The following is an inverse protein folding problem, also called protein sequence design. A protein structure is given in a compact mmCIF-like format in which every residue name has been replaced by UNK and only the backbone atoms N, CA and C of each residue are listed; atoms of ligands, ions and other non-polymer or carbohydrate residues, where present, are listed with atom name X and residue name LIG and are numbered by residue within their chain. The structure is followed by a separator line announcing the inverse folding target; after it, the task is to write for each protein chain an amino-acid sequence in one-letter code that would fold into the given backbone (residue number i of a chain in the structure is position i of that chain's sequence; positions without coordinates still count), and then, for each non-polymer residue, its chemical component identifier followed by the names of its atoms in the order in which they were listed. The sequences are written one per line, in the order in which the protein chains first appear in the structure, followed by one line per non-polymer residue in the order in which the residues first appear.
data_IF_425844643917
#
_entry.id   IF_425844643917
#
_cell.length_a   1.000
_cell.length_b   1.000
_cell.length_c   1.000
_cell.angle_alpha   90.00
_cell.angle_beta   90.00
_cell.angle_gamma   90.00
#
_symmetry.space_group_name_H-M   'P 1'
#
loop_
_entity.id
_entity.type
_entity.pdbx_description
1 polymer ?
#
# COMPACT_ATOMS: atom_id res chain seq x y z
N UNK A 1 2.48 1.40 -0.21
CA UNK A 1 3.71 1.81 -0.44
C UNK A 1 4.25 1.83 -2.16
N UNK A 2 3.38 1.62 -2.96
CA UNK A 2 4.01 1.14 -4.55
C UNK A 2 4.42 2.18 -5.04
N UNK A 3 4.03 3.30 -4.76
CA UNK A 3 4.41 4.65 -6.27
C UNK A 3 3.31 4.14 -7.45
N UNK A 4 3.70 5.41 -8.00
CA UNK A 4 2.81 5.72 -9.53
C UNK A 4 3.75 4.89 -10.64
N UNK A 5 3.16 4.56 -11.34
CA UNK A 5 3.48 3.68 -12.91
C UNK A 5 2.81 4.50 -14.53
N UNK A 6 3.94 5.11 -15.32
CA UNK A 6 3.23 4.89 -16.46
C UNK A 6 1.91 4.66 -16.63
N UNK A 7 1.61 3.07 -16.14
CA UNK A 7 0.90 2.08 -16.68
C UNK A 7 -0.48 2.94 -15.91
N UNK A 8 -1.14 3.36 -14.85
CA UNK A 8 -1.77 4.12 -14.42
C UNK A 8 -2.92 5.43 -14.90
N UNK A 9 -1.70 5.68 -16.51
CA UNK A 9 -2.63 6.47 -17.29
C UNK A 9 -3.62 5.90 -17.75
N UNK A 10 -3.77 4.60 -18.02
CA UNK A 10 -4.86 3.50 -18.87
C UNK A 10 -5.88 3.91 -18.16
N UNK A 11 -6.30 4.07 -17.28
CA UNK A 11 -7.66 4.51 -16.51
C UNK A 11 -7.98 5.50 -17.08
N UNK A 12 -7.56 6.36 -17.44
CA UNK A 12 -8.00 7.58 -18.03
C UNK A 12 -7.27 7.98 -19.32
N UNK A 13 -8.86 8.74 -20.13
CA UNK A 13 -8.63 8.96 -21.89
C UNK A 13 -8.45 10.57 -21.43
N UNK A 14 -7.13 10.78 -22.34
CA UNK A 14 -6.38 12.35 -21.83
C UNK A 14 -6.90 13.08 -23.04
N UNK A 15 -7.76 12.95 -23.40
CA UNK A 15 -9.03 13.69 -24.20
C UNK A 15 -9.68 14.49 -23.32
N UNK A 16 -10.02 13.72 -22.04
CA UNK A 16 -11.32 14.19 -21.58
C UNK A 16 -10.35 14.66 -20.20
N UNK A 17 -9.42 13.78 -19.60
CA UNK A 17 -9.12 13.70 -18.36
C UNK A 17 -7.34 14.40 -18.26
N UNK A 18 -7.14 15.26 -17.33
CA UNK A 18 -6.15 15.56 -16.72
C UNK A 18 -6.00 14.64 -15.41
N UNK A 19 -5.10 13.52 -15.39
CA UNK A 19 -4.68 12.69 -14.55
C UNK A 19 -3.42 13.26 -13.56
N UNK A 20 -3.56 13.41 -12.60
CA UNK A 20 -3.28 13.64 -11.59
C UNK A 20 -2.16 12.25 -10.48
N UNK A 21 -1.48 11.68 -10.72
CA UNK A 21 -0.35 10.89 -10.19
C UNK A 21 0.51 11.53 -9.60
N UNK A 22 0.76 11.10 -7.80
CA UNK A 22 1.33 11.12 -7.10
C UNK A 22 1.74 9.84 -6.48
N UNK A 23 3.27 10.08 -6.30
CA UNK A 23 4.28 8.99 -4.95
C UNK A 23 3.78 9.60 -3.57
N UNK A 24 3.26 8.83 -2.69
CA UNK A 24 2.79 9.51 -1.33
C UNK A 24 4.18 9.26 -0.50
N UNK A 25 4.09 10.04 0.30
CA UNK A 25 5.38 10.30 1.41
C UNK A 25 5.98 8.46 1.58
N UNK A 26 7.59 8.87 1.46
CA UNK A 26 8.22 7.40 1.93
C UNK A 26 8.16 6.55 0.66
N UNK A 27 7.39 6.81 -0.25
CA UNK A 27 7.45 6.03 -1.39
C UNK A 27 7.94 6.19 -3.08
N UNK A 28 7.84 5.37 -3.45
CA UNK A 28 8.51 5.86 -5.39
C UNK A 28 9.46 6.45 -5.12
N UNK A 29 9.45 7.75 -6.19
CA UNK A 29 10.69 9.19 -5.89
C UNK A 29 10.27 10.13 -4.76
N UNK A 30 9.18 10.04 -4.13
CA UNK A 30 9.09 10.67 -2.79
C UNK A 30 10.62 10.65 -1.91
N UNK A 31 10.61 11.49 -1.08
CA UNK A 31 11.86 11.15 -0.22
C UNK A 31 11.32 11.76 1.13
N UNK A 32 11.73 11.80 2.23
CA UNK A 32 12.99 10.43 2.46
C UNK A 32 12.38 8.79 1.86
N UNK A 33 12.84 7.89 1.20
CA UNK A 33 12.45 6.76 0.72
C UNK A 33 12.26 5.29 1.80
N UNK A 34 11.59 5.17 2.18
CA UNK A 34 11.16 3.66 3.32
C UNK A 34 10.84 4.65 4.74
N UNK A 35 10.57 6.50 4.80
CA UNK A 35 10.57 6.91 5.95
C UNK A 35 9.29 6.92 6.53
N UNK A 36 8.87 6.29 7.32
CA UNK A 36 6.92 6.68 8.29
C UNK A 36 7.29 8.24 8.73
N UNK A 37 8.45 9.05 8.88
CA UNK A 37 8.31 9.91 9.88
C UNK A 37 7.54 10.77 9.57
N UNK A 38 6.18 11.58 10.00
CA UNK A 38 5.51 12.66 9.88
C UNK A 38 4.51 11.97 8.64
N UNK A 39 4.23 10.14 8.73
CA UNK A 39 3.62 9.72 7.43
C UNK A 39 2.13 9.12 7.94
N UNK A 40 1.31 9.56 8.89
CA UNK A 40 0.00 9.19 9.22
C UNK A 40 -0.65 9.71 7.83
N UNK A 41 -2.07 8.59 8.01
CA UNK A 41 -3.08 9.22 7.35
C UNK A 41 -3.24 10.50 7.16
N UNK A 42 -3.61 10.99 7.77
CA UNK A 42 -3.66 12.33 8.39
C UNK A 42 -3.15 13.41 7.37
N UNK A 43 -1.47 12.86 7.33
CA UNK A 43 -0.15 13.92 6.67
C UNK A 43 -1.09 13.27 5.54
N UNK A 44 -1.07 12.11 4.86
CA UNK A 44 -1.63 12.23 3.27
C UNK A 44 -2.95 12.33 2.89
N UNK A 45 -3.47 12.88 3.65
CA UNK A 45 -4.75 13.70 3.32
C UNK A 45 -4.59 15.51 3.07
N UNK A 46 -3.70 15.92 3.88
CA UNK A 46 -3.28 16.94 3.76
C UNK A 46 -2.24 17.35 2.70
N UNK A 47 -1.34 16.25 2.36
CA UNK A 47 -0.53 16.17 1.19
C UNK A 47 -1.60 16.22 -0.12
N UNK A 48 -2.43 15.41 -0.53
CA UNK A 48 -3.40 15.53 -1.50
C UNK A 48 -4.23 16.96 -1.36
N UNK A 49 -4.61 17.39 -0.27
CA UNK A 49 -5.08 18.83 -0.55
C UNK A 49 -3.88 20.10 -1.32
N UNK A 50 -2.62 19.84 -0.51
CA UNK A 50 -1.57 20.58 -1.11
C UNK A 50 -1.51 20.35 -2.48
N UNK A 51 -1.39 19.25 -2.68
CA UNK A 51 -1.36 19.22 -4.58
C UNK A 51 -2.74 19.55 -5.27
N UNK A 52 -3.52 19.65 -4.57
CA UNK A 52 -4.79 20.09 -5.31
C UNK A 52 -4.51 21.70 -5.65
N UNK A 53 -4.12 22.45 -4.64
CA UNK A 53 -3.85 23.36 -4.22
C UNK A 53 -2.49 24.50 -5.23
N UNK A 54 -1.99 23.27 -5.30
CA UNK A 54 -0.72 23.91 -5.91
C UNK A 54 -0.68 23.89 -7.19
N UNK A 55 -1.91 22.75 -7.68
CA UNK A 55 -1.90 22.47 -9.08
C UNK A 55 -3.87 23.73 -9.89
N UNK A 56 -3.76 24.39 -8.77
CA UNK A 56 -4.95 25.32 -8.65
C UNK A 56 -6.35 24.51 -9.01
N UNK A 57 -6.14 23.33 -8.54
CA UNK A 57 -7.96 22.61 -8.93
C UNK A 57 -9.01 23.04 -8.07
N UNK A 58 -9.93 23.48 -8.14
CA UNK A 58 -10.81 23.67 -7.19
C UNK A 58 -11.39 22.53 -6.60
N UNK A 59 -11.80 21.18 -7.89
CA UNK A 59 -12.60 20.03 -7.37
C UNK A 59 -12.19 19.30 -8.45
N UNK A 60 -11.85 17.93 -8.01
CA UNK A 60 -11.40 16.30 -8.49
C UNK A 60 -12.35 15.34 -8.51
N UNK A 61 -11.76 14.88 -9.40
CA UNK A 61 -12.76 13.20 -9.19
C UNK A 61 -11.25 12.42 -8.60
N UNK A 62 -11.71 11.78 -7.56
CA UNK A 62 -11.10 11.05 -6.64
C UNK A 62 -10.92 9.26 -6.96
N UNK A 63 -9.88 8.64 -7.38
CA UNK A 63 -9.57 7.37 -7.86
C UNK A 63 -8.62 6.76 -6.90
N UNK A 64 -9.36 5.49 -5.96
CA UNK A 64 -8.52 4.72 -5.16
C UNK A 64 -8.72 3.87 -5.54
N UNK A 65 -7.42 2.98 -5.17
CA UNK A 65 -7.76 1.26 -5.12
C UNK A 65 -6.74 0.78 -4.04
N UNK A 66 -7.36 -0.10 -3.37
CA UNK A 66 -6.86 -1.07 -2.14
C UNK A 66 -6.67 -0.16 -1.18
N UNK A 67 -5.32 0.18 -0.65
CA UNK A 67 -5.49 1.14 0.81
C UNK A 67 -5.50 2.72 0.16
N UNK A 68 -5.29 2.68 -1.07
CA UNK A 68 -5.82 4.01 -1.73
C UNK A 68 -7.30 4.33 -2.01
N UNK A 69 -8.27 3.53 -1.49
CA UNK A 69 -9.90 3.18 -1.98
C UNK A 69 -10.11 3.77 -0.17
N UNK A 70 -9.33 3.18 0.70
CA UNK A 70 -9.73 3.88 1.93
C UNK A 70 -8.69 4.94 1.98
N UNK A 71 -8.09 5.83 1.83
CA UNK A 71 -7.33 6.65 1.62
C UNK A 71 -8.08 7.94 0.98
N UNK A 72 -9.09 7.74 -0.52
CA UNK A 72 -9.99 8.36 -1.34
C UNK A 72 -11.15 8.93 -0.64
N UNK A 73 -11.44 7.74 0.26
CA UNK A 73 -12.85 7.99 1.81
C UNK A 73 -12.70 8.75 2.38
N UNK A 74 -11.67 8.40 3.58
CA UNK A 74 -11.03 9.76 4.36
C UNK A 74 -11.04 10.71 3.92
N UNK A 75 -10.52 11.02 2.69
CA UNK A 75 -10.02 12.69 1.99
C UNK A 75 -11.60 12.73 1.21
N UNK A 76 -12.26 11.84 0.75
CA UNK A 76 -14.00 12.81 0.85
C UNK A 76 -14.52 12.85 1.85
N UNK A 77 -14.65 12.62 3.10
CA UNK A 77 -14.98 12.77 4.11
C UNK A 77 -14.76 13.92 4.59
N UNK A 78 -13.41 14.05 4.67
CA UNK A 78 -12.57 15.12 5.41
C UNK A 78 -12.92 17.00 4.43
N UNK A 79 -13.15 16.24 3.01
CA UNK A 79 -12.81 17.74 1.97
C UNK A 79 -14.09 17.58 1.07
N UNK A 80 -15.47 17.11 1.40
CA UNK A 80 -16.57 16.80 0.79
C UNK A 80 -17.07 17.73 -0.63
N UNK A 81 -16.31 19.37 -0.34
CA UNK A 81 -16.54 20.34 -0.93
C UNK A 81 -15.56 19.64 -2.74
N UNK A 82 -14.34 19.49 -2.66
CA UNK A 82 -13.33 19.05 -3.25
C UNK A 82 -13.72 17.99 -4.02
N UNK A 83 -14.30 17.46 -3.80
CA UNK A 83 -14.78 15.87 -4.24
C UNK A 83 -15.77 15.74 -5.52
N UNK A 84 -15.80 15.38 -6.40
CA UNK A 84 -17.16 15.89 -7.36
C UNK A 84 -17.53 14.23 -7.56
N UNK A 85 -16.32 13.25 -7.58
CA UNK A 85 -16.97 12.01 -7.95
C UNK A 85 -15.94 10.91 -6.87
N UNK A 86 -15.88 9.89 -6.60
CA UNK A 86 -15.42 8.93 -6.31
C UNK A 86 -14.94 7.78 -7.33
N UNK A 87 -14.14 6.81 -7.78
CA UNK A 87 -13.89 5.70 -8.04
C UNK A 87 -13.25 4.86 -7.36
N UNK A 88 -13.32 4.29 -6.91
CA UNK A 88 -13.30 3.42 -5.90
C UNK A 88 -12.91 1.37 -6.54
N UNK A 89 -11.81 1.08 -6.43
CA UNK A 89 -11.46 -0.14 -6.99
C UNK A 89 -10.55 -1.50 -5.90
N UNK A 90 -10.93 -2.37 -5.67
CA UNK A 90 -10.63 -3.70 -4.67
C UNK A 90 -10.39 -2.49 -3.69
N UNK A 91 -11.63 -2.65 -3.13
CA UNK A 91 -12.40 -1.52 -1.79
C UNK A 91 -11.39 -2.38 -0.85
N UNK A 92 -10.75 -1.74 0.55
CA UNK A 92 -9.83 -2.08 1.08
C UNK A 92 -10.69 -1.02 2.48
N UNK A 93 -10.98 -1.18 3.65
CA UNK A 93 -11.39 -0.28 4.44
C UNK A 93 -10.22 -0.13 6.08
N UNK A 94 -9.56 -1.19 6.24
CA UNK A 94 -8.56 -1.43 7.28
C UNK A 94 -9.40 -1.78 8.35
N UNK A 95 -10.53 -2.78 8.31
CA UNK A 95 -11.07 -3.18 9.43
C UNK A 95 -10.11 -4.45 9.76
N UNK A 96 -10.47 -4.66 10.93
CA UNK A 96 -9.64 -5.69 11.86
C UNK A 96 -10.09 -7.07 11.25
N UNK A 97 -11.39 -7.02 10.58
CA UNK A 97 -11.88 -8.29 10.05
C UNK A 97 -10.90 -8.33 8.54
N UNK A 98 -10.88 -7.21 7.96
CA UNK A 98 -9.91 -7.31 6.33
C UNK A 98 -8.69 -7.97 6.99
N UNK A 99 -8.10 -7.22 7.93
CA UNK A 99 -6.50 -7.80 8.41
C UNK A 99 -6.44 -8.91 8.66
N UNK A 100 -7.12 -9.29 9.45
CA UNK A 100 -7.46 -10.78 9.98
C UNK A 100 -7.55 -11.73 8.74
N UNK A 101 -8.34 -11.31 7.70
CA UNK A 101 -7.77 -12.05 6.63
C UNK A 101 -6.96 -12.46 5.86
N UNK A 102 -6.80 -11.18 5.64
CA UNK A 102 -4.80 -11.23 4.70
C UNK A 102 -4.04 -11.84 6.11
N UNK A 103 -3.99 -11.27 7.27
CA UNK A 103 -2.45 -11.83 7.89
C UNK A 103 -3.07 -12.83 9.00
N UNK A 104 -4.00 -13.34 8.88
CA UNK A 104 -4.53 -14.06 10.07
C UNK A 104 -4.48 -15.69 9.29
N UNK A 105 -4.33 -15.95 7.96
CA UNK A 105 -4.37 -17.19 7.47
C UNK A 105 -5.93 -17.26 6.38
N UNK A 106 -6.73 -16.16 6.85
CA UNK A 106 -8.19 -16.26 6.03
C UNK A 106 -7.79 -16.36 4.20
N UNK A 107 -6.67 -15.49 3.94
CA UNK A 107 -6.22 -15.65 2.64
C UNK A 107 -5.55 -16.42 2.21
N UNK A 108 -4.87 -17.00 3.55
CA UNK A 108 -4.12 -18.53 3.16
C UNK A 108 -4.14 -19.41 2.30
N UNK A 109 -5.85 -20.03 3.07
CA UNK A 109 -7.01 -20.83 2.22
C UNK A 109 -6.52 -21.18 0.66
N UNK A 110 -6.60 -19.51 0.18
CA UNK A 110 -6.19 -19.54 -1.39
C UNK A 110 -5.24 -19.57 -2.12
N UNK A 111 -3.82 -19.35 -1.13
CA UNK A 111 -2.72 -19.14 -1.85
C UNK A 111 -1.63 -20.27 -0.66
N UNK A 112 -1.91 -21.36 -0.81
CA UNK A 112 -0.87 -21.97 0.76
C UNK A 112 0.33 -21.94 0.55
N UNK A 113 1.41 -22.10 -0.27
CA UNK A 113 2.36 -22.42 -0.62
C UNK A 113 2.88 -20.68 -0.23
N UNK A 114 2.09 -19.30 -0.79
CA UNK A 114 2.94 -18.15 -0.28
C UNK A 114 2.35 -17.82 1.02
N UNK A 115 1.16 -18.45 1.53
CA UNK A 115 1.31 -18.12 2.98
C UNK A 115 2.24 -19.06 3.74
N UNK A 116 2.40 -20.34 3.54
CA UNK A 116 3.22 -20.97 4.20
C UNK A 116 4.62 -20.24 3.94
N UNK A 117 5.56 -19.87 2.88
CA UNK A 117 6.38 -18.92 2.74
C UNK A 117 6.31 -17.50 3.75
N UNK A 118 5.33 -16.94 3.83
CA UNK A 118 5.03 -15.67 4.87
C UNK A 118 5.13 -15.77 6.04
N UNK A 119 4.23 -17.08 6.57
CA UNK A 119 3.68 -16.96 7.96
C UNK A 119 4.92 -17.80 8.55
N UNK A 120 6.10 -18.72 7.75
CA UNK A 120 6.90 -19.51 8.19
C UNK A 120 8.21 -18.47 8.58
N UNK A 121 8.56 -17.60 8.29
CA UNK A 121 9.15 -16.80 8.19
C UNK A 121 9.68 -16.06 9.76
N UNK A 122 8.22 -16.41 10.52
CA UNK A 122 8.54 -15.99 12.14
C UNK A 122 8.11 -17.07 12.93
N UNK A 123 8.89 -17.17 13.63
CA UNK A 123 9.04 -18.33 14.64
C UNK A 123 7.61 -18.60 15.65
N UNK A 124 7.05 -20.43 15.62
CA UNK A 124 6.07 -20.29 15.74
C UNK A 124 5.36 -19.68 16.69
N UNK A 125 5.89 -19.40 17.90
CA UNK A 125 5.49 -18.21 19.47
C UNK A 125 4.83 -17.32 18.66
N UNK A 126 5.74 -16.63 17.82
CA UNK A 126 5.09 -15.29 17.67
C UNK A 126 3.94 -15.51 15.88
N UNK A 127 3.58 -16.14 15.50
CA UNK A 127 2.55 -16.21 14.49
C UNK A 127 1.20 -15.74 15.04
N UNK A 128 0.85 -15.86 15.98
CA UNK A 128 -0.60 -15.47 16.34
C UNK A 128 -0.71 -14.18 16.43
N UNK A 129 0.40 -12.87 15.43
CA UNK A 129 0.38 -11.72 15.29
C UNK A 129 1.50 -11.40 14.38
N UNK A 130 1.07 -11.99 13.12
CA UNK A 130 1.97 -11.76 12.15
C UNK A 130 2.42 -10.14 12.07
N UNK A 131 1.76 -9.40 12.17
CA UNK A 131 1.68 -7.90 11.77
C UNK A 131 2.83 -7.64 12.43
N UNK A 132 2.47 -7.52 14.02
CA UNK A 132 3.54 -7.13 15.17
C UNK A 132 4.69 -7.71 15.07
N UNK A 133 5.03 -9.30 14.77
CA UNK A 133 5.93 -9.74 14.54
C UNK A 133 6.87 -9.19 13.06
N UNK A 134 5.81 -8.93 12.06
CA UNK A 134 6.76 -8.38 10.84
C UNK A 134 7.17 -7.07 11.27
N UNK A 135 6.50 -6.36 12.24
CA UNK A 135 6.50 -4.74 12.25
C UNK A 135 8.44 -4.80 13.01
N UNK A 136 8.63 -5.58 13.57
CA UNK A 136 9.77 -5.51 14.67
C UNK A 136 10.86 -6.05 14.24
N UNK A 137 10.78 -6.57 12.86
CA UNK A 137 12.00 -6.96 11.98
C UNK A 137 11.97 -5.79 10.51
N UNK A 138 11.08 -5.10 10.37
CA UNK A 138 11.12 -4.57 9.31
C UNK A 138 11.46 -3.22 10.16
N UNK A 139 11.40 -2.89 11.62
CA UNK A 139 12.34 -1.50 12.19
C UNK A 139 13.29 -1.96 12.87
N UNK A 140 13.60 -3.11 12.96
CA UNK A 140 15.05 -3.37 13.63
C UNK A 140 16.24 -2.71 13.49
N UNK A 141 17.14 -3.01 13.98
CA UNK A 141 18.37 -2.36 13.67
C UNK A 141 18.91 -3.36 12.64
N UNK A 142 19.16 -4.74 12.12
CA UNK A 142 19.87 -5.58 11.26
C UNK A 142 18.93 -5.50 9.98
N UNK A 143 19.68 -4.44 9.42
CA UNK A 143 19.52 -4.29 7.68
C UNK A 143 19.15 -5.52 7.00
N UNK A 144 20.15 -6.39 6.87
CA UNK A 144 19.81 -7.96 6.19
C UNK A 144 18.30 -8.43 6.53
N UNK A 145 18.11 -8.32 7.99
CA UNK A 145 16.90 -8.75 8.64
C UNK A 145 15.49 -8.12 7.60
N UNK A 146 15.92 -6.68 7.97
CA UNK A 146 14.64 -6.06 7.67
C UNK A 146 14.34 -5.96 6.15
N UNK A 147 15.62 -6.13 5.48
CA UNK A 147 15.32 -6.50 3.40
C UNK A 147 14.73 -7.91 3.33
N UNK A 148 14.86 -9.06 4.25
CA UNK A 148 14.76 -10.35 4.18
C UNK A 148 12.68 -9.96 4.08
N UNK A 149 12.67 -9.65 5.76
CA UNK A 149 11.29 -9.35 6.00
C UNK A 149 10.34 -8.35 5.04
N UNK A 150 11.13 -7.62 4.45
CA UNK A 150 10.32 -6.28 3.44
C UNK A 150 10.10 -7.52 2.37
N UNK A 151 10.77 -8.21 1.71
CA UNK A 151 10.75 -8.98 0.37
C UNK A 151 9.69 -9.88 0.60
N UNK A 152 9.69 -10.60 1.85
CA UNK A 152 8.55 -11.75 2.25
C UNK A 152 7.49 -10.92 2.71
N UNK A 153 6.86 -10.27 2.68
CA UNK A 153 5.47 -9.12 3.03
C UNK A 153 5.16 -8.59 1.61
N UNK A 154 6.29 -8.25 0.78
CA UNK A 154 6.03 -7.81 -0.73
C UNK A 154 5.52 -8.85 -1.64
N UNK A 155 6.25 -10.05 -1.00
CA UNK A 155 5.98 -11.37 -1.94
C UNK A 155 4.39 -11.82 -1.68
N UNK A 156 4.02 -11.83 -0.54
CA UNK A 156 2.82 -12.15 0.02
C UNK A 156 1.72 -11.11 -0.71
N UNK A 157 1.56 -9.75 -0.11
CA UNK A 157 1.24 -8.81 -0.96
C UNK A 157 0.93 -9.05 -2.68
N UNK A 158 1.90 -9.46 -3.16
CA UNK A 158 2.05 -9.49 -4.83
C UNK A 158 0.99 -10.96 -4.76
N UNK A 159 1.21 -11.70 -4.38
CA UNK A 159 0.43 -13.15 -4.45
C UNK A 159 -1.35 -12.73 -4.52
N UNK A 160 -1.70 -11.95 -3.90
CA UNK A 160 -2.56 -11.54 -3.42
C UNK A 160 -3.72 -10.39 -4.46
N UNK A 161 -2.41 -10.00 -4.94
CA UNK A 161 -2.78 -8.80 -6.33
C UNK A 161 -3.04 -9.60 -7.59
N UNK A 162 -3.06 -10.78 -7.68
CA UNK A 162 -3.12 -11.82 -8.96
C UNK A 162 -4.24 -12.89 -9.06
N UNK A 163 -4.57 -13.30 -9.94
CA UNK A 163 -5.61 -14.43 -9.89
C UNK A 163 -4.73 -15.80 -10.30
N UNK A 164 -3.33 -15.57 -11.19
CA UNK A 164 -2.91 -16.84 -11.47
C UNK A 164 -1.20 -16.73 -11.03
N UNK A 165 -0.98 -17.35 -9.75
CA UNK A 165 0.27 -17.39 -8.66
C UNK A 165 2.00 -17.20 -10.42
N UNK A 166 1.56 -17.74 -11.51
CA UNK A 166 2.40 -17.84 -12.30
C UNK A 166 2.76 -15.99 -12.95
N UNK A 167 2.15 -15.35 -12.74
CA UNK A 167 1.63 -13.74 -13.30
C UNK A 167 2.96 -13.06 -12.54
N UNK A 168 2.93 -13.48 -11.24
CA UNK A 168 3.65 -13.52 -10.13
C UNK A 168 5.09 -12.64 -10.47
N UNK A 169 5.33 -11.29 -11.05
CA UNK A 169 6.73 -11.21 -11.58
C UNK A 169 7.50 -11.13 -10.26
N UNK A 170 8.42 -11.69 -10.42
CA UNK A 170 9.97 -12.20 -9.35
C UNK A 170 10.19 -11.39 -8.30
N UNK A 171 11.13 -11.73 -7.55
CA UNK A 171 11.36 -10.56 -6.20
C UNK A 171 11.40 -9.70 -6.41
N UNK A 172 10.36 -8.64 -5.53
CA UNK A 172 10.43 -7.23 -5.67
C UNK A 172 12.21 -6.59 -5.65
N UNK A 173 12.72 -5.70 -5.91
CA UNK A 173 14.17 -4.87 -5.36
C UNK A 173 13.90 -4.34 -4.35
N UNK A 174 15.17 -4.37 -3.85
CA UNK A 174 15.40 -4.42 -2.41
C UNK A 174 14.83 -3.50 -1.95
N UNK A 175 15.01 -2.25 -2.58
CA UNK A 175 14.63 -1.01 -2.03
C UNK A 175 13.18 -0.29 -1.93
N UNK A 176 12.59 -1.11 -3.33
CA UNK A 176 11.30 -0.88 -3.62
C UNK A 176 10.40 -1.57 -2.35
N UNK A 177 10.84 -3.12 -2.19
CA UNK A 177 9.91 -4.09 -1.28
C UNK A 177 10.49 -3.71 0.49
N UNK A 178 11.41 -3.02 0.79
CA UNK A 178 11.69 -2.21 1.65
C UNK A 178 10.40 -0.98 1.91
N UNK A 179 10.54 0.06 1.38
CA UNK A 179 9.85 0.79 1.52
C UNK A 179 7.78 0.53 1.19
N UNK A 180 7.57 -0.75 0.58
CA UNK A 180 6.49 -0.90 0.52
C UNK A 180 5.88 -1.66 1.89
N UNK A 181 7.01 -2.58 2.69
CA UNK A 181 6.30 -3.42 3.62
C UNK A 181 6.66 -2.09 5.08
N UNK A 182 7.16 -1.39 5.16
CA UNK A 182 7.75 -0.50 5.93
C UNK A 182 6.22 0.81 6.15
N UNK A 183 5.82 1.07 4.81
CA UNK A 183 4.83 1.76 4.34
C UNK A 183 3.25 1.33 5.03
N UNK A 184 2.79 0.18 4.28
CA UNK A 184 2.20 -0.97 4.62
C UNK A 184 2.21 -1.51 6.06
N UNK A 185 3.11 -1.61 7.08
CA UNK A 185 2.59 -2.40 8.08
C UNK A 185 2.91 -0.74 9.10
N UNK A 186 3.16 -0.14 8.97
CA UNK A 186 3.23 1.16 9.86
C UNK A 186 2.03 2.02 10.30
#
# INVERSE_FOLDING_TARGET
GGGCSPGMRRFFDPRHYRAVLFDQRGCGRSTPNASVENNTTWDLVADIERIREALGIERWIVFGGSWGACLALLYAQAHPERVTRLVLRGVFTMTRAELDWFYGGGAGAFWPEQWQAFSQMVPAEERHDLIAAYHRRLFGADAAERVRFARAWAGWESALAVLDPGESRGSPASGYALAFARLENH
#
